data_IF_348532784164
#
_entry.id   IF_348532784164
#
_cell.length_a   1.000
_cell.length_b   1.000
_cell.length_c   1.000
_cell.angle_alpha   90.00
_cell.angle_beta   90.00
_cell.angle_gamma   90.00
#
_symmetry.space_group_name_H-M   'P 1'
#
loop_
_entity.id
_entity.type
_entity.pdbx_description
1 polymer ?
#
# COMPACT_ATOMS: atom_id res chain seq x y z
N UNK A 1 -0.66 20.40 -0.76
CA UNK A 1 -0.18 19.29 -0.92
C UNK A 1 1.05 19.44 -1.65
N UNK A 2 1.59 20.44 -2.76
CA UNK A 2 3.04 20.76 -3.20
C UNK A 2 4.06 20.78 -2.23
N UNK A 3 4.02 21.45 -0.84
CA UNK A 3 4.53 22.06 0.42
C UNK A 3 5.10 20.11 0.92
N UNK A 4 3.87 20.01 0.81
CA UNK A 4 3.95 18.25 2.04
C UNK A 4 4.80 17.52 0.88
N UNK A 5 4.70 17.11 -0.51
CA UNK A 5 6.10 16.58 -1.02
C UNK A 5 6.89 16.34 -1.48
N UNK A 6 7.16 18.15 -1.28
CA UNK A 6 8.46 18.62 -0.99
C UNK A 6 9.03 18.20 -0.12
N UNK A 7 8.53 18.31 1.00
CA UNK A 7 9.00 18.37 2.23
C UNK A 7 9.66 16.98 2.56
N UNK A 8 8.18 16.12 2.51
CA UNK A 8 8.32 14.58 2.60
C UNK A 8 9.76 14.12 1.63
N UNK A 9 9.30 14.22 0.40
CA UNK A 9 10.59 13.69 -0.30
C UNK A 9 12.17 14.50 -0.22
N UNK A 10 12.13 15.17 0.51
CA UNK A 10 13.79 16.22 0.81
C UNK A 10 14.01 15.21 2.39
N UNK A 11 13.15 15.33 3.27
CA UNK A 11 13.14 14.29 4.68
C UNK A 11 14.00 12.93 3.91
N UNK A 12 12.96 12.37 3.02
CA UNK A 12 13.42 11.05 3.29
C UNK A 12 14.94 10.69 2.42
N UNK A 13 15.65 11.86 1.83
CA UNK A 13 16.96 12.02 1.29
C UNK A 13 17.78 12.27 2.54
N UNK A 14 17.44 12.50 3.85
CA UNK A 14 18.93 13.64 4.36
C UNK A 14 19.10 11.60 5.27
N UNK A 15 20.27 11.69 5.83
CA UNK A 15 21.35 10.55 6.17
C UNK A 15 20.92 9.89 7.20
N UNK A 16 20.16 10.32 8.04
CA UNK A 16 19.27 9.64 9.10
C UNK A 16 17.73 9.28 9.37
N UNK A 17 17.12 10.22 8.26
CA UNK A 17 15.70 10.11 8.51
C UNK A 17 15.62 9.00 7.07
N UNK A 18 16.06 8.84 6.36
CA UNK A 18 16.09 7.46 5.32
C UNK A 18 16.11 6.11 5.76
N UNK A 19 16.37 5.92 7.09
CA UNK A 19 16.17 4.90 8.25
C UNK A 19 15.19 4.92 8.92
N UNK A 20 14.39 5.64 9.20
CA UNK A 20 12.92 5.95 9.54
C UNK A 20 12.35 5.00 8.88
N UNK A 21 10.92 4.41 9.14
CA UNK A 21 10.09 3.88 8.62
C UNK A 21 9.14 4.67 8.64
N UNK A 22 8.03 4.82 7.44
CA UNK A 22 6.76 5.37 7.20
C UNK A 22 5.87 4.54 8.26
N UNK A 23 4.95 5.46 8.48
CA UNK A 23 3.71 4.94 9.25
C UNK A 23 2.29 4.19 8.96
N UNK A 24 2.02 2.76 8.36
CA UNK A 24 0.83 2.63 7.29
C UNK A 24 -0.20 1.90 8.05
N UNK A 25 -0.16 1.79 9.74
CA UNK A 25 -0.98 1.00 10.78
C UNK A 25 -2.13 1.85 10.61
N UNK A 26 -2.79 2.79 9.83
CA UNK A 26 -4.20 3.44 9.94
C UNK A 26 -5.47 2.18 9.21
N UNK A 27 -6.37 1.98 10.14
CA UNK A 27 -6.99 0.65 10.00
C UNK A 27 -6.52 -0.56 9.94
N UNK A 28 -5.31 -0.98 10.08
CA UNK A 28 -5.12 -2.11 10.24
C UNK A 28 -5.34 -2.95 10.99
N UNK A 29 -5.65 -3.74 10.40
CA UNK A 29 -6.87 -5.31 11.43
C UNK A 29 -7.70 -4.80 11.54
N UNK A 30 -8.71 -3.99 10.80
CA UNK A 30 -9.91 -3.43 11.57
C UNK A 30 -10.80 -3.01 10.32
N UNK A 31 -10.21 -2.74 9.20
CA UNK A 31 -10.74 -3.05 7.66
C UNK A 31 -11.08 -3.92 7.22
N UNK A 32 -12.70 -3.35 6.74
CA UNK A 32 -13.01 -5.17 6.27
C UNK A 32 -13.62 -4.80 4.34
N UNK A 33 -12.71 -5.81 4.15
CA UNK A 33 -13.08 -6.13 2.61
C UNK A 33 -14.37 -6.59 2.29
N UNK A 34 -14.76 -5.77 1.25
CA UNK A 34 -16.68 -6.00 1.07
C UNK A 34 -16.31 -6.18 -0.36
N UNK A 35 -17.51 -6.84 -1.41
CA UNK A 35 -17.78 -6.46 -2.51
C UNK A 35 -18.71 -5.29 -2.52
N UNK A 36 -18.57 -4.41 -3.94
CA UNK A 36 -19.68 -3.62 -4.05
C UNK A 36 -20.81 -4.28 -5.32
N UNK A 37 -21.72 -3.80 -5.96
CA UNK A 37 -22.47 -4.27 -6.32
C UNK A 37 -21.63 -4.69 -8.02
N UNK A 38 -20.85 -4.45 -8.25
CA UNK A 38 -20.05 -4.54 -9.39
C UNK A 38 -19.32 -5.59 -9.55
N UNK A 39 -18.50 -5.98 -8.51
CA UNK A 39 -18.22 -7.47 -7.72
C UNK A 39 -16.82 -6.81 -7.32
N UNK A 40 -16.45 -5.51 -7.51
CA UNK A 40 -14.70 -4.68 -7.20
C UNK A 40 -15.16 -5.10 -5.90
N UNK A 41 -13.86 -5.21 -4.89
CA UNK A 41 -13.17 -5.71 -3.84
C UNK A 41 -13.12 -4.19 -3.17
N UNK A 42 -14.04 -3.84 -2.54
CA UNK A 42 -13.96 -2.35 -1.72
C UNK A 42 -13.62 -2.25 -0.55
N UNK A 43 -13.02 -1.19 0.94
CA UNK A 43 -13.31 -1.13 2.08
C UNK A 43 -13.96 0.00 2.11
N UNK A 44 -15.16 0.13 2.75
CA UNK A 44 -15.89 1.39 2.81
C UNK A 44 -15.68 1.71 4.33
N UNK A 45 -14.91 2.96 4.35
CA UNK A 45 -14.98 3.59 5.82
C UNK A 45 -14.55 4.81 5.44
N UNK A 46 -14.42 5.43 6.37
CA UNK A 46 -14.56 7.23 6.26
C UNK A 46 -12.64 7.89 5.86
N UNK A 47 -11.98 7.21 6.94
CA UNK A 47 -10.43 7.26 6.61
C UNK A 47 -9.67 6.16 7.11
N UNK A 48 -8.58 5.33 6.15
CA UNK A 48 -7.78 4.10 6.17
C UNK A 48 -6.74 4.25 5.51
N UNK A 49 -5.68 3.51 5.55
CA UNK A 49 -4.51 3.35 4.55
C UNK A 49 -4.16 2.00 4.48
N UNK A 50 -5.53 1.53 3.91
CA UNK A 50 -5.50 0.44 3.17
C UNK A 50 -4.95 0.53 1.84
N UNK A 51 -5.30 1.71 0.57
CA UNK A 51 -4.72 2.16 -0.05
C UNK A 51 -3.06 2.05 -0.47
N UNK A 52 -2.85 2.79 0.40
CA UNK A 52 -1.23 3.07 0.71
C UNK A 52 -0.49 1.29 0.83
N UNK A 53 -1.07 0.83 2.17
CA UNK A 53 -0.52 -1.10 2.19
C UNK A 53 -0.63 -1.27 1.06
N UNK A 54 -1.85 -1.89 0.15
CA UNK A 54 -2.27 -2.35 -0.62
C UNK A 54 -0.98 -1.66 -2.36
N UNK A 55 -0.84 -0.47 -2.04
CA UNK A 55 -0.02 -0.06 -3.41
C UNK A 55 1.42 -0.21 -2.89
N UNK A 56 2.10 -0.43 -1.74
CA UNK A 56 3.36 -0.44 -1.43
C UNK A 56 3.30 -2.23 -1.47
N UNK A 57 2.51 -2.79 -1.32
CA UNK A 57 2.24 -4.49 -1.29
C UNK A 57 3.03 -4.78 -2.70
N UNK A 58 2.05 -4.32 -4.00
CA UNK A 58 2.08 -4.63 -5.39
C UNK A 58 3.35 -3.88 -5.94
N UNK A 59 4.02 -2.52 -5.28
CA UNK A 59 5.02 -2.11 -5.43
C UNK A 59 6.45 -3.06 -5.67
N UNK A 60 6.29 -3.58 -3.98
CA UNK A 60 7.19 -4.44 -3.53
C UNK A 60 7.30 -5.76 -4.81
N UNK A 61 6.10 -6.48 -4.97
CA UNK A 61 5.91 -7.32 -5.73
C UNK A 61 6.95 -7.38 -7.24
N UNK A 62 6.15 -5.95 -7.85
CA UNK A 62 6.78 -5.48 -9.06
C UNK A 62 8.52 -5.64 -8.80
N UNK A 63 8.98 -4.83 -7.60
CA UNK A 63 10.13 -4.54 -7.28
C UNK A 63 11.12 -5.73 -7.69
N UNK A 64 11.03 -6.98 -6.70
CA UNK A 64 11.45 -8.17 -6.55
C UNK A 64 11.45 -9.31 -7.90
N UNK A 65 10.63 -8.94 -8.72
CA UNK A 65 10.47 -9.93 -9.86
C UNK A 65 11.59 -9.82 -11.13
N UNK A 66 11.98 -10.58 -11.40
CA UNK A 66 13.18 -10.43 -12.31
C UNK A 66 11.84 -10.39 -13.58
N UNK A 67 10.91 -10.54 -13.92
CA UNK A 67 10.29 -10.72 -15.00
C UNK A 67 8.80 -10.52 -15.00
N UNK A 68 8.16 -10.06 -16.05
CA UNK A 68 6.68 -10.40 -16.10
C UNK A 68 6.06 -12.22 -15.42
N UNK A 69 6.39 -13.16 -16.22
CA UNK A 69 6.10 -14.12 -15.81
C UNK A 69 5.96 -14.51 -14.55
N UNK A 70 7.09 -14.15 -13.63
CA UNK A 70 7.40 -14.14 -12.51
C UNK A 70 6.45 -13.25 -11.61
N UNK A 71 6.38 -12.51 -12.16
CA UNK A 71 5.59 -11.66 -11.00
C UNK A 71 4.06 -11.98 -11.34
N UNK A 72 3.54 -12.71 -12.72
CA UNK A 72 2.14 -12.87 -12.90
C UNK A 72 1.91 -14.12 -12.44
N UNK A 73 2.92 -15.04 -11.93
CA UNK A 73 2.78 -16.48 -10.96
C UNK A 73 3.06 -15.86 -9.69
N UNK A 74 3.38 -14.66 -9.17
CA UNK A 74 4.07 -14.89 -7.54
C UNK A 74 3.54 -13.47 -6.73
N UNK A 75 2.55 -12.66 -7.65
CA UNK A 75 2.13 -11.31 -7.24
C UNK A 75 1.28 -11.78 -5.78
N UNK A 76 1.08 -10.92 -4.69
CA UNK A 76 -0.10 -10.86 -3.66
C UNK A 76 -1.20 -11.07 -4.26
N UNK A 77 -2.15 -11.56 -3.66
CA UNK A 77 -3.66 -11.75 -4.22
C UNK A 77 -4.30 -10.72 -3.35
N UNK A 78 -5.51 -9.91 -4.04
CA UNK A 78 -6.00 -9.35 -3.26
C UNK A 78 -6.72 -9.99 -1.89
N UNK A 79 -6.46 -9.38 -0.37
CA UNK A 79 -6.88 -9.78 0.27
C UNK A 79 -8.69 -9.96 0.61
N UNK A 80 -9.05 -10.92 1.19
CA UNK A 80 -10.40 -10.99 1.80
C UNK A 80 -10.75 -11.40 3.43
N UNK A 81 -12.16 -10.50 3.77
CA UNK A 81 -12.35 -10.29 5.26
C UNK A 81 -11.81 -9.31 5.78
N UNK A 82 -11.24 -9.81 7.22
CA UNK A 82 -10.44 -8.59 7.74
C UNK A 82 -9.47 -8.07 7.75
N UNK A 83 -8.80 -7.17 7.82
CA UNK A 83 -7.34 -6.87 6.86
C UNK A 83 -6.78 -5.87 7.74
#
# INVERSE_FOLDING_TARGET
DGENWSHSTRGAKGTFSKTLPLNFSMGNKADQVSQDPSGQSCIETVINEHAQRWTYQSWQDWMAAENWPELMANHSQPPTGEV
#
